data_IF_043561234913
#
_entry.id   IF_043561234913
#
_cell.length_a   1.000
_cell.length_b   1.000
_cell.length_c   1.000
_cell.angle_alpha   90.00
_cell.angle_beta   90.00
_cell.angle_gamma   90.00
#
_symmetry.space_group_name_H-M   'P 1'
#
loop_
_entity.id
_entity.type
_entity.pdbx_description
1 polymer ?
#
# COMPACT_ATOMS: atom_id res chain seq x y z
N UNK A 1 43.19 8.77 0.92
CA UNK A 1 42.43 7.38 0.95
C UNK A 1 41.57 7.44 2.22
N UNK A 2 40.48 8.36 2.09
CA UNK A 2 39.71 8.46 3.20
C UNK A 2 38.31 8.63 2.80
N UNK A 3 38.08 8.94 1.37
CA UNK A 3 36.75 9.28 0.58
C UNK A 3 36.13 8.19 0.28
N UNK A 4 37.01 7.08 -0.53
CA UNK A 4 36.71 6.00 -1.13
C UNK A 4 35.97 5.16 -0.20
N UNK A 5 36.07 4.94 1.00
CA UNK A 5 35.24 4.38 1.81
C UNK A 5 33.85 4.65 2.00
N UNK A 6 33.52 5.79 2.14
CA UNK A 6 32.14 6.28 2.47
C UNK A 6 31.12 6.17 1.25
N UNK A 7 32.09 6.28 0.06
CA UNK A 7 31.44 5.65 -1.26
C UNK A 7 30.23 4.18 -1.43
N UNK A 8 31.89 3.49 -1.16
CA UNK A 8 31.29 1.61 -0.57
C UNK A 8 30.55 1.53 -0.21
N UNK A 9 30.18 2.39 0.82
CA UNK A 9 29.45 1.94 2.18
C UNK A 9 28.02 1.76 1.88
N UNK A 10 27.53 3.34 0.83
CA UNK A 10 26.27 3.64 0.62
C UNK A 10 25.59 3.26 -0.64
N UNK A 11 26.89 2.29 -1.37
CA UNK A 11 26.02 1.61 -2.41
C UNK A 11 25.60 0.47 -2.40
N UNK A 12 26.01 -0.54 -0.85
CA UNK A 12 25.44 -1.70 -0.67
C UNK A 12 23.95 -1.85 -0.22
N UNK A 13 23.67 -0.50 0.82
CA UNK A 13 22.36 0.02 0.87
C UNK A 13 20.79 0.15 0.03
N UNK A 14 21.46 0.07 -0.91
CA UNK A 14 20.14 0.01 -2.45
C UNK A 14 19.93 -0.57 -2.96
N UNK A 15 20.15 -2.70 -2.90
CA UNK A 15 19.62 -3.56 -2.80
C UNK A 15 18.51 -3.75 -2.72
N UNK A 16 17.39 -2.79 -3.50
CA UNK A 16 15.93 -3.24 -3.75
C UNK A 16 15.66 -4.30 -4.81
N UNK A 17 15.38 -5.52 -4.19
CA UNK A 17 15.21 -6.44 -4.98
C UNK A 17 13.57 -6.43 -6.00
N UNK A 18 13.74 -6.08 -7.10
CA UNK A 18 12.48 -5.66 -7.88
C UNK A 18 11.26 -7.00 -8.03
N UNK A 19 11.59 -8.29 -8.00
CA UNK A 19 10.89 -9.54 -7.83
C UNK A 19 10.56 -9.14 -6.64
N UNK A 20 9.07 -9.13 -6.65
CA UNK A 20 7.92 -9.07 -5.26
C UNK A 20 7.40 -10.72 -5.39
N UNK A 21 7.65 -11.50 -6.58
CA UNK A 21 7.01 -12.52 -6.07
C UNK A 21 6.24 -12.74 -7.51
N UNK A 22 5.21 -14.23 -7.60
CA UNK A 22 4.45 -14.10 -9.56
C UNK A 22 2.95 -13.76 -8.41
N UNK A 23 2.35 -13.06 -8.60
CA UNK A 23 1.31 -12.55 -8.27
C UNK A 23 -0.05 -13.08 -9.29
N UNK A 24 -1.09 -13.05 -8.57
CA UNK A 24 -2.25 -13.26 -9.64
C UNK A 24 -2.62 -12.12 -9.40
N UNK A 25 -3.04 -10.83 -10.71
CA UNK A 25 -3.88 -9.75 -10.46
C UNK A 25 -5.16 -10.03 -10.70
N UNK A 26 -6.47 -9.12 -9.96
CA UNK A 26 -7.63 -9.80 -9.52
C UNK A 26 -7.71 -8.30 -9.81
N UNK A 27 -8.42 -7.58 -11.34
CA UNK A 27 -9.20 -6.72 -11.33
C UNK A 27 -10.60 -6.58 -11.17
N UNK A 28 -11.67 -6.55 -10.01
CA UNK A 28 -12.85 -6.33 -9.83
C UNK A 28 -13.23 -5.08 -10.35
N UNK A 29 -14.32 -5.27 -10.87
CA UNK A 29 -15.22 -4.18 -11.30
C UNK A 29 -15.57 -3.74 -10.19
N UNK A 30 -14.97 -2.32 -10.09
CA UNK A 30 -15.51 -1.20 -8.78
C UNK A 30 -16.88 -0.88 -9.66
N UNK A 31 -17.69 -0.55 -8.66
CA UNK A 31 -19.28 -0.08 -8.19
C UNK A 31 -18.94 1.47 -8.72
N UNK A 32 -20.34 1.70 -9.74
CA UNK A 32 -20.12 2.54 -10.30
C UNK A 32 -20.82 4.10 -9.69
N UNK A 33 -20.55 4.21 -8.30
CA UNK A 33 -21.49 4.96 -7.36
C UNK A 33 -20.15 5.24 -6.53
N UNK A 34 -19.10 5.75 -6.56
CA UNK A 34 -17.83 6.15 -5.85
C UNK A 34 -18.20 7.48 -5.57
N UNK A 35 -17.98 8.22 -4.50
CA UNK A 35 -17.84 9.51 -4.26
C UNK A 35 -16.84 9.57 -3.54
N UNK A 36 -15.60 10.46 -3.99
CA UNK A 36 -13.96 10.62 -3.69
C UNK A 36 -14.23 11.61 -2.41
N UNK A 37 -13.53 11.45 -1.56
CA UNK A 37 -13.89 11.96 -0.35
C UNK A 37 -12.18 13.17 -0.51
N UNK A 38 -11.70 12.85 -1.32
CA UNK A 38 -10.28 13.86 -1.21
C UNK A 38 -9.07 13.37 -1.62
N UNK A 39 -8.40 13.64 -1.17
CA UNK A 39 -6.39 13.18 -1.36
C UNK A 39 -6.40 12.04 -1.10
N UNK A 40 -5.74 11.10 -2.03
CA UNK A 40 -4.82 9.91 -1.53
C UNK A 40 -4.40 10.10 -0.21
N UNK A 41 -4.87 9.24 0.84
CA UNK A 41 -4.35 8.52 2.25
C UNK A 41 -3.52 7.27 1.81
N UNK A 42 -2.45 7.48 2.82
CA UNK A 42 -1.03 6.13 3.08
C UNK A 42 -1.62 5.83 4.44
N UNK A 43 -1.76 4.12 4.41
CA UNK A 43 -1.62 3.41 5.90
C UNK A 43 -0.34 2.32 5.03
N UNK A 44 0.09 1.94 6.27
CA UNK A 44 1.73 1.26 6.82
C UNK A 44 1.54 -0.42 7.72
N UNK A 45 1.65 -0.87 7.37
CA UNK A 45 1.91 -2.24 7.88
C UNK A 45 3.23 -2.68 8.38
N UNK A 46 4.04 -2.67 9.52
CA UNK A 46 5.52 -2.58 9.57
C UNK A 46 5.83 -3.62 10.84
N UNK A 47 6.67 -4.29 10.44
CA UNK A 47 7.26 -5.08 11.41
C UNK A 47 8.95 -5.02 11.69
N UNK A 48 9.10 -4.38 12.83
CA UNK A 48 10.57 -4.55 13.31
C UNK A 48 11.37 -6.01 13.69
N UNK A 49 10.78 -6.75 13.75
CA UNK A 49 11.18 -8.33 13.62
C UNK A 49 11.91 -9.03 13.02
N UNK A 50 10.99 -8.35 11.32
CA UNK A 50 11.82 -9.37 10.52
C UNK A 50 11.76 -8.30 9.10
N UNK A 51 13.27 -8.61 8.39
CA UNK A 51 13.23 -7.74 7.31
C UNK A 51 12.72 -8.36 5.85
N UNK A 52 11.31 -9.14 6.04
CA UNK A 52 10.72 -9.61 5.80
C UNK A 52 8.80 -9.34 5.25
N UNK A 53 8.92 -8.43 4.19
CA UNK A 53 7.73 -7.80 4.11
C UNK A 53 6.52 -8.98 4.00
N UNK A 54 6.61 -10.08 3.63
CA UNK A 54 5.58 -11.03 3.17
C UNK A 54 4.71 -11.54 4.59
N UNK A 55 5.66 -11.06 6.02
CA UNK A 55 5.47 -11.61 7.18
C UNK A 55 4.13 -10.07 7.78
N UNK A 56 4.03 -9.24 7.35
CA UNK A 56 3.41 -8.36 6.99
C UNK A 56 1.95 -8.22 6.28
N UNK A 57 0.83 -7.53 6.80
CA UNK A 57 -0.40 -7.91 6.24
C UNK A 57 -1.12 -6.37 5.58
N UNK A 58 -1.16 -6.66 4.06
CA UNK A 58 -1.59 -5.78 3.30
C UNK A 58 -2.97 -4.98 4.04
N UNK A 59 -4.14 -5.94 4.51
CA UNK A 59 -5.10 -5.48 5.05
C UNK A 59 -4.79 -4.63 6.25
N UNK A 60 -3.69 -4.73 7.01
CA UNK A 60 -3.61 -4.55 7.99
C UNK A 60 -2.84 -2.86 7.16
N UNK A 61 -2.28 -2.68 6.75
CA UNK A 61 -2.32 -1.35 5.99
C UNK A 61 -3.36 -0.56 5.69
N UNK A 62 -4.23 -1.08 5.03
CA UNK A 62 -5.25 -0.81 4.32
C UNK A 62 -6.51 -0.19 5.47
N UNK A 63 -6.11 -0.68 6.28
CA UNK A 63 -7.31 -0.46 7.62
C UNK A 63 -6.37 1.05 8.47
N UNK A 64 -5.30 0.67 8.50
CA UNK A 64 -4.79 2.06 8.67
C UNK A 64 -5.04 3.39 7.84
N UNK A 65 -4.54 3.18 6.61
CA UNK A 65 -5.36 3.92 5.58
C UNK A 65 -6.56 4.68 5.49
N UNK A 66 -7.58 3.62 6.11
CA UNK A 66 -8.94 4.60 6.10
C UNK A 66 -8.83 4.94 7.28
N UNK A 67 -8.42 4.16 8.68
CA UNK A 67 -8.26 5.21 9.50
C UNK A 67 -7.75 6.34 9.61
N UNK A 68 -7.24 6.90 9.10
CA UNK A 68 -6.44 8.01 8.63
C UNK A 68 -7.25 9.09 7.31
N UNK A 69 -8.37 8.72 6.86
CA UNK A 69 -8.96 8.52 5.82
C UNK A 69 -10.35 9.85 6.57
N UNK A 70 -10.89 10.83 6.03
CA UNK A 70 -11.79 11.61 6.15
C UNK A 70 -13.18 10.67 6.83
N UNK A 71 -14.13 11.42 7.57
CA UNK A 71 -15.05 10.57 7.97
C UNK A 71 -16.18 10.17 7.19
N UNK A 72 -16.36 9.04 6.75
CA UNK A 72 -17.51 8.75 6.04
C UNK A 72 -17.04 7.46 4.83
N UNK A 73 -15.67 7.64 5.33
CA UNK A 73 -14.42 6.64 4.25
C UNK A 73 -15.31 5.51 3.92
N UNK A 74 -15.94 4.65 3.42
CA UNK A 74 -16.33 3.52 3.11
C UNK A 74 -14.88 2.18 2.19
N UNK A 75 -13.72 2.90 1.34
CA UNK A 75 -13.00 1.86 0.98
C UNK A 75 -12.64 2.99 0.43
N UNK A 76 -11.35 2.44 -0.70
CA UNK A 76 -9.85 3.33 -1.32
C UNK A 76 -10.13 2.75 -2.61
N UNK A 77 -10.10 3.66 -3.48
CA UNK A 77 -10.23 3.51 -5.26
C UNK A 77 -8.31 3.63 -5.69
N UNK A 78 -8.04 3.40 -6.59
CA UNK A 78 -6.68 3.26 -6.97
C UNK A 78 -5.41 3.06 -6.26
N UNK A 79 -5.87 1.68 -5.72
CA UNK A 79 -4.97 1.72 -4.66
C UNK A 79 -3.66 0.98 -5.32
N UNK A 80 -2.80 1.72 -4.88
CA UNK A 80 -1.50 1.11 -4.99
C UNK A 80 -1.04 0.78 -3.63
N UNK A 81 -0.42 -0.88 -3.66
CA UNK A 81 0.52 -1.50 -2.95
C UNK A 81 1.85 -1.45 -3.41
N UNK A 82 2.23 -1.19 -2.59
CA UNK A 82 4.44 -1.07 -2.06
C UNK A 82 4.58 -1.85 -0.81
N UNK A 83 5.33 -2.84 -1.48
CA UNK A 83 6.43 -3.61 -0.20
C UNK A 83 8.07 -2.98 0.15
N UNK A 84 8.60 -2.94 1.31
CA UNK A 84 9.31 -2.54 1.39
C UNK A 84 10.46 -3.22 1.89
N UNK A 85 11.46 -3.83 1.45
CA UNK A 85 12.37 -4.68 2.78
C UNK A 85 13.46 -4.24 2.97
N UNK A 86 13.89 -3.39 4.43
CA UNK A 86 14.91 -2.64 4.40
C UNK A 86 16.11 -4.33 4.98
N UNK A 87 17.04 -4.17 4.06
CA UNK A 87 17.61 -5.29 3.85
C UNK A 87 19.06 -4.83 5.35
N UNK A 88 18.93 -3.72 5.52
CA UNK A 88 20.45 -3.81 6.70
C UNK A 88 19.29 -3.60 8.14
N UNK A 89 17.88 -3.30 8.60
CA UNK A 89 17.64 -2.35 9.28
C UNK A 89 16.46 -3.63 9.51
N UNK A 90 16.11 -4.65 11.02
CA UNK A 90 15.39 -5.71 11.20
C UNK A 90 13.94 -4.87 10.99
N UNK A 91 13.55 -4.20 9.65
CA UNK A 91 12.37 -3.24 9.43
C UNK A 91 11.79 -4.23 8.05
N UNK A 92 10.71 -4.56 8.08
CA UNK A 92 9.74 -4.31 6.37
C UNK A 92 8.50 -3.89 6.61
N UNK A 93 7.96 -3.19 5.95
CA UNK A 93 6.79 -2.70 5.75
C UNK A 93 5.88 -3.13 4.00
N UNK A 94 4.66 -3.15 4.76
CA UNK A 94 4.01 -2.89 3.01
C UNK A 94 3.11 -1.83 3.56
N UNK A 95 3.30 -0.69 2.85
CA UNK A 95 2.77 0.17 2.46
C UNK A 95 1.54 0.70 1.42
N UNK A 96 -0.11 1.07 1.69
CA UNK A 96 -0.66 1.35 1.14
C UNK A 96 -1.30 2.71 0.77
N UNK A 97 -1.38 3.41 -0.81
CA UNK A 97 -1.65 4.51 -0.78
C UNK A 97 -3.14 4.07 -1.93
N UNK A 98 -4.20 5.05 -1.41
CA UNK A 98 -5.25 5.03 -2.29
C UNK A 98 -6.40 6.06 -1.88
N UNK A 99 -6.99 6.36 -2.81
CA UNK A 99 -8.21 7.52 -2.68
C UNK A 99 -9.28 7.44 -1.70
N UNK A 100 -9.55 7.90 -0.95
CA UNK A 100 -10.73 7.29 -0.03
C UNK A 100 -12.06 7.70 -0.94
N UNK A 101 -12.68 6.82 -0.49
CA UNK A 101 -14.03 6.64 -1.36
C UNK A 101 -15.31 6.22 -0.06
N UNK A 102 -16.55 6.90 -0.84
CA UNK A 102 -17.73 6.83 0.16
C UNK A 102 -18.82 6.02 -1.18
N UNK A 103 -18.94 4.80 -0.73
CA UNK A 103 -20.66 4.88 -1.32
C UNK A 103 -21.73 5.91 -1.35
N UNK A 104 -22.07 6.38 -2.54
CA UNK A 104 -23.36 6.85 -3.09
C UNK A 104 -24.45 5.94 -3.08
N UNK A 105 -25.74 6.56 -2.02
CA UNK A 105 -27.06 5.73 -1.78
C UNK A 105 -27.32 5.99 -3.23
N UNK A 106 -27.07 6.30 -4.24
CA UNK A 106 -28.00 6.54 -5.46
C UNK A 106 -27.82 5.28 -6.23
N UNK A 107 -28.43 4.25 -6.20
CA UNK A 107 -28.13 3.14 -6.87
C UNK A 107 -28.43 3.15 -8.11
N UNK A 108 -27.50 2.32 -9.13
CA UNK A 108 -27.99 2.39 -10.46
C UNK A 108 -29.22 0.73 -9.84
N UNK A 109 -30.85 0.69 -10.71
CA UNK A 109 -31.41 -0.16 -10.56
C UNK A 109 -30.95 -1.07 -11.26
N UNK A 110 -30.84 -2.25 -10.40
CA UNK A 110 -30.63 -3.42 -10.87
C UNK A 110 -31.11 -3.53 -12.93
N UNK A 111 -30.48 -3.80 -13.37
CA UNK A 111 -31.18 -4.34 -14.42
C UNK A 111 -31.06 -5.97 -15.05
N UNK A 112 -32.05 -6.27 -14.05
CA UNK A 112 -32.53 -7.56 -14.30
C UNK A 112 -32.02 -7.76 -15.47
N UNK A 113 -31.35 -8.72 -15.71
CA UNK A 113 -31.53 -9.79 -17.15
C UNK A 113 -32.00 -11.31 -17.17
#
# INVERSE_FOLDING_TARGET
MKNIFIATTFVLLVNCTHKWGNFKSYELQAPTNLETLGEPVTGNDCSFVSNQWFRNNVADAIRDAIAKAPAGTTGLKDVTVSAVNFRYLFTSCINVEGIPVKESTAAPAKTKK
#
